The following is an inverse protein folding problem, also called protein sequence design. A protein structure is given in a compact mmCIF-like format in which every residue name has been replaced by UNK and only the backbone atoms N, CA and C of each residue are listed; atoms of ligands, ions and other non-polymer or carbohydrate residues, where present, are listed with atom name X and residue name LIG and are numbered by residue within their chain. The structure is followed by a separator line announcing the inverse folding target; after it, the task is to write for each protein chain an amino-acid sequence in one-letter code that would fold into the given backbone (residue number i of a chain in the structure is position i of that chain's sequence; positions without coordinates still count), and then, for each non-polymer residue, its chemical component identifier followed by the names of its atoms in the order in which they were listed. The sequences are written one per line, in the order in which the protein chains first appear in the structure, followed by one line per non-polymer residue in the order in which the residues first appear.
data_IF_828876445045
#
_entry.id   IF_828876445045
#
_cell.length_a   1.000
_cell.length_b   1.000
_cell.length_c   1.000
_cell.angle_alpha   90.00
_cell.angle_beta   90.00
_cell.angle_gamma   90.00
#
_symmetry.space_group_name_H-M   'P 1'
#
loop_
_entity.id
_entity.type
_entity.pdbx_description
1 polymer ?
#
# COMPACT_ATOMS: atom_id res chain seq x y z
N UNK A 1 -18.47 -11.18 0.40
CA UNK A 1 -18.32 -10.30 0.24
C UNK A 1 -19.21 -9.26 -1.18
N UNK A 2 -19.51 -10.37 -1.92
CA UNK A 2 -20.35 -9.20 -3.14
C UNK A 2 -21.03 -7.88 -3.03
N UNK A 3 -21.40 -8.24 -1.88
CA UNK A 3 -22.49 -6.98 -1.75
C UNK A 3 -21.81 -6.14 -0.83
N UNK A 4 -20.49 -6.23 0.04
CA UNK A 4 -20.11 -5.05 0.43
C UNK A 4 -19.09 -4.46 -0.59
N UNK A 5 -18.66 -5.01 -1.59
CA UNK A 5 -17.77 -4.54 -2.73
C UNK A 5 -18.37 -3.49 -3.50
N UNK A 6 -19.54 -3.34 -3.80
CA UNK A 6 -20.55 -2.84 -4.55
C UNK A 6 -21.16 -1.54 -3.17
N UNK A 7 -21.38 -1.64 -2.37
CA UNK A 7 -21.56 -0.55 -1.11
C UNK A 7 -20.12 -0.04 -1.00
N UNK A 8 -18.90 -0.38 -1.30
CA UNK A 8 -17.62 0.35 -1.06
C UNK A 8 -17.47 0.84 -2.39
N UNK A 9 -17.71 0.51 -3.25
CA UNK A 9 -17.78 1.06 -5.09
C UNK A 9 -18.72 2.68 -4.94
N UNK A 10 -20.20 2.49 -3.71
CA UNK A 10 -20.95 3.71 -4.05
C UNK A 10 -20.54 4.63 -2.64
N UNK A 11 -19.47 4.34 -1.91
CA UNK A 11 -19.12 5.49 -0.68
C UNK A 11 -18.91 6.53 -1.37
N UNK A 12 -19.04 7.72 -1.08
CA UNK A 12 -18.75 9.05 -1.14
C UNK A 12 -17.65 9.92 0.19
N UNK A 13 -17.08 8.72 1.14
CA UNK A 13 -16.24 9.59 1.93
C UNK A 13 -15.55 8.63 2.60
N UNK A 14 -14.19 8.40 2.69
CA UNK A 14 -13.52 7.33 3.69
C UNK A 14 -13.81 6.52 4.63
N UNK A 15 -14.22 7.24 5.59
CA UNK A 15 -15.24 6.96 6.86
C UNK A 15 -15.95 5.64 6.41
N UNK A 16 -16.76 6.19 5.51
CA UNK A 16 -17.67 5.15 4.95
C UNK A 16 -17.17 4.16 4.55
N UNK A 17 -16.37 3.99 3.52
CA UNK A 17 -15.53 3.09 2.91
C UNK A 17 -14.91 1.85 3.76
N UNK A 18 -14.45 2.57 5.13
CA UNK A 18 -13.55 2.02 5.81
C UNK A 18 -14.63 1.24 6.99
N UNK A 19 -15.93 1.59 7.41
CA UNK A 19 -16.62 1.33 7.96
C UNK A 19 -16.74 -0.45 7.33
N UNK A 20 -17.39 -0.04 6.05
CA UNK A 20 -18.05 -0.88 5.01
C UNK A 20 -16.95 -2.09 5.03
N UNK A 21 -15.80 -2.16 4.64
CA UNK A 21 -14.62 -2.72 5.05
C UNK A 21 -14.60 -3.60 6.12
N UNK A 22 -14.40 -3.01 7.12
CA UNK A 22 -14.79 -3.27 8.76
C UNK A 22 -15.84 -4.56 9.27
N UNK A 23 -16.72 -4.05 8.18
CA UNK A 23 -18.77 -4.73 8.55
C UNK A 23 -18.31 -6.50 7.64
N UNK A 24 -17.73 -6.20 6.31
CA UNK A 24 -17.28 -6.67 5.17
C UNK A 24 -16.88 -8.44 6.06
N UNK A 25 -14.94 -7.55 6.80
CA UNK A 25 -14.74 -8.73 7.13
C UNK A 25 -15.09 -9.35 8.65
N UNK A 26 -15.30 -8.50 9.13
CA UNK A 26 -16.24 -9.41 10.62
C UNK A 26 -17.13 -10.47 10.20
N UNK A 27 -17.56 -9.94 9.05
CA UNK A 27 -18.91 -11.38 8.65
C UNK A 27 -18.02 -12.90 8.50
N UNK A 28 -16.80 -12.74 7.98
CA UNK A 28 -16.09 -13.57 8.07
C UNK A 28 -15.12 -13.81 9.71
N UNK A 29 -15.60 -13.47 10.55
CA UNK A 29 -14.64 -13.69 11.78
C UNK A 29 -13.60 -12.73 12.14
N UNK A 30 -13.36 -11.70 11.53
CA UNK A 30 -12.14 -10.34 11.57
C UNK A 30 -12.34 -10.00 12.60
N UNK A 31 -11.81 -9.67 13.44
CA UNK A 31 -11.87 -8.18 14.10
C UNK A 31 -10.84 -6.87 14.44
N UNK A 32 -9.99 -7.11 13.95
CA UNK A 32 -8.53 -6.25 14.03
C UNK A 32 -8.42 -6.14 12.73
N UNK A 33 -8.31 -4.41 12.38
CA UNK A 33 -8.35 -4.02 11.21
C UNK A 33 -7.40 -2.98 11.13
N UNK A 34 -6.17 -2.59 10.61
CA UNK A 34 -5.21 -1.68 10.12
C UNK A 34 -5.04 -1.50 8.60
N UNK A 35 -4.78 -0.33 8.18
CA UNK A 35 -4.21 -0.13 6.81
C UNK A 35 -3.57 1.09 6.78
N UNK A 36 -2.72 1.13 6.29
CA UNK A 36 -1.40 1.66 6.27
C UNK A 36 -0.63 1.81 4.85
N UNK A 37 -0.79 3.00 4.60
CA UNK A 37 0.49 3.37 3.47
C UNK A 37 1.45 4.76 3.18
N UNK A 38 2.48 4.21 2.86
CA UNK A 38 3.77 5.05 3.08
C UNK A 38 3.95 6.08 1.96
N UNK A 39 4.83 6.93 1.67
CA UNK A 39 5.46 7.58 0.83
C UNK A 39 7.20 7.13 0.70
N UNK A 40 7.21 6.46 -0.51
CA UNK A 40 8.32 5.58 -1.16
C UNK A 40 9.66 5.64 0.03
N UNK A 41 10.04 6.69 0.35
CA UNK A 41 10.71 7.22 1.58
C UNK A 41 10.12 6.92 3.21
N UNK A 42 9.31 5.99 3.04
CA UNK A 42 8.53 6.01 4.44
C UNK A 42 8.18 6.85 5.04
N UNK A 43 8.06 7.97 4.86
CA UNK A 43 7.25 9.38 5.32
C UNK A 43 5.94 9.12 5.26
N UNK A 44 5.11 10.37 5.25
CA UNK A 44 3.45 10.90 5.29
C UNK A 44 2.69 9.63 5.41
N UNK A 45 2.90 8.24 6.52
CA UNK A 45 2.28 7.51 6.91
C UNK A 45 0.49 8.08 7.26
N UNK A 46 -0.21 7.55 6.32
CA UNK A 46 -1.67 7.27 6.49
C UNK A 46 -2.05 6.11 7.21
N UNK A 47 -2.29 6.00 8.13
CA UNK A 47 -3.41 5.40 8.79
C UNK A 47 -4.46 5.15 9.09
N UNK A 48 -5.42 3.87 8.68
CA UNK A 48 -7.39 3.62 9.71
C UNK A 48 -6.63 2.38 10.22
N UNK A 49 -7.79 2.53 11.48
CA UNK A 49 -7.50 1.19 12.60
C UNK A 49 -8.64 1.07 13.59
N UNK A 50 -8.67 0.45 13.57
CA UNK A 50 -9.64 -0.30 14.48
C UNK A 50 -8.78 -0.25 15.95
N UNK A 51 -7.70 -0.54 16.31
CA UNK A 51 -6.73 -0.59 17.27
C UNK A 51 -5.77 0.48 17.32
N UNK A 52 -6.68 1.91 17.86
CA UNK A 52 -5.79 3.22 18.10
C UNK A 52 -4.38 3.08 19.25
N UNK A 53 -5.28 2.23 20.18
CA UNK A 53 -3.60 2.40 21.50
C UNK A 53 -2.69 1.20 20.79
N UNK A 54 -2.52 0.76 19.88
CA UNK A 54 -1.13 0.25 19.48
C UNK A 54 -0.46 1.15 18.99
N UNK A 55 -0.95 2.23 18.45
CA UNK A 55 -0.36 3.41 17.54
C UNK A 55 0.27 4.41 19.05
N UNK A 56 -0.46 4.51 19.52
CA UNK A 56 -0.23 5.29 21.06
C UNK A 56 0.99 5.20 21.37
N UNK A 57 1.89 3.94 21.25
CA UNK A 57 3.64 3.73 21.44
C UNK A 57 4.22 3.65 20.57
N UNK A 58 3.63 3.48 19.17
CA UNK A 58 4.44 3.62 18.14
C UNK A 58 3.69 4.01 16.99
N UNK A 59 4.39 4.94 16.03
CA UNK A 59 3.58 5.62 14.50
C UNK A 59 3.43 4.42 13.94
N UNK A 60 2.62 4.73 13.27
CA UNK A 60 2.37 3.29 11.86
C UNK A 60 3.20 3.23 11.19
N UNK A 61 4.15 4.18 10.17
CA UNK A 61 5.64 3.92 9.87
C UNK A 61 6.52 2.97 10.76
N UNK A 62 6.28 2.19 11.44
CA UNK A 62 6.78 1.28 12.21
C UNK A 62 6.36 0.01 12.45
N UNK A 63 5.04 -0.17 11.40
CA UNK A 63 4.73 -1.51 12.04
C UNK A 63 5.20 -2.35 11.18
N UNK A 64 5.79 -3.66 11.63
CA UNK A 64 6.90 -4.33 11.35
C UNK A 64 6.32 -5.09 9.88
N UNK A 65 5.11 -5.19 9.54
CA UNK A 65 4.17 -5.90 8.38
C UNK A 65 3.96 -4.58 7.36
N UNK A 66 4.31 -3.59 8.11
CA UNK A 66 4.43 -3.07 6.84
C UNK A 66 5.68 -2.73 5.26
N UNK A 67 6.95 -2.96 5.59
CA UNK A 67 7.66 -2.96 5.28
C UNK A 67 7.65 -4.16 4.15
N UNK A 68 7.44 -5.44 5.00
CA UNK A 68 6.60 -6.59 4.25
C UNK A 68 5.65 -6.11 2.68
N UNK A 69 4.99 -5.45 3.45
CA UNK A 69 3.61 -4.85 2.11
C UNK A 69 3.95 -3.62 1.63
N UNK A 70 5.11 -3.49 1.18
CA UNK A 70 5.64 -2.17 1.33
C UNK A 70 6.62 -2.99 -0.53
N UNK A 71 7.60 -4.37 0.26
CA UNK A 71 8.29 -4.83 -1.05
C UNK A 71 7.58 -6.39 -1.49
N UNK A 72 6.34 -6.59 -1.06
CA UNK A 72 6.03 -7.72 -1.29
C UNK A 72 4.51 -7.57 -2.46
N UNK A 73 3.91 -8.32 -3.05
CA UNK A 73 2.57 -8.78 -3.43
C UNK A 73 2.04 -10.03 -2.55
N UNK A 74 2.37 -10.83 -1.82
CA UNK A 74 2.13 -11.90 -1.85
C UNK A 74 1.74 -11.88 -0.34
N UNK A 75 0.40 -12.48 0.37
CA UNK A 75 0.03 -12.44 1.85
C UNK A 75 1.38 -12.94 2.67
N UNK A 76 1.32 -12.49 3.98
CA UNK A 76 2.21 -13.00 4.43
C UNK A 76 1.35 -13.56 5.91
N UNK A 77 1.28 -14.22 6.83
CA UNK A 77 0.91 -14.61 8.50
C UNK A 77 1.59 -13.63 9.23
N UNK A 78 0.54 -12.62 10.37
CA UNK A 78 0.92 -12.12 11.21
C UNK A 78 -0.12 -12.40 12.26
N UNK A 79 0.54 -12.12 13.32
CA UNK A 79 0.10 -11.93 14.59
C UNK A 79 1.45 -12.45 15.83
N UNK A 80 0.51 -12.31 17.24
CA UNK A 80 2.04 -12.85 18.07
C UNK A 80 2.01 -14.74 18.11
N UNK A 81 1.25 -15.07 17.25
CA UNK A 81 0.99 -16.93 17.60
C UNK A 81 2.05 -16.87 16.09
N UNK A 82 2.64 -16.15 15.25
CA UNK A 82 3.20 -16.49 14.38
C UNK A 82 4.77 -15.97 14.85
N UNK A 83 5.32 -15.48 15.93
CA UNK A 83 6.50 -14.76 16.46
C UNK A 83 7.40 -15.77 16.40
N UNK A 84 7.15 -17.01 16.44
CA UNK A 84 8.11 -17.86 16.37
C UNK A 84 8.69 -18.21 15.18
N UNK A 85 8.12 -17.69 13.75
CA UNK A 85 8.39 -17.88 12.45
C UNK A 85 8.94 -16.53 11.76
N UNK A 86 9.16 -15.93 12.95
CA UNK A 86 9.62 -14.51 12.20
C UNK A 86 11.02 -14.38 13.24
N UNK A 87 12.03 -14.89 13.34
CA UNK A 87 12.67 -14.82 14.41
C UNK A 87 13.92 -13.74 14.01
N UNK A 88 14.12 -13.54 12.94
CA UNK A 88 14.82 -12.08 12.22
C UNK A 88 14.33 -10.97 12.60
N UNK A 89 13.19 -10.54 12.92
CA UNK A 89 12.62 -9.78 13.51
C UNK A 89 13.34 -8.89 14.90
N UNK A 90 13.48 -7.60 14.82
CA UNK A 90 14.47 -6.91 16.08
C UNK A 90 13.52 -7.01 17.49
N UNK A 91 14.16 -6.42 18.40
CA UNK A 91 13.09 -6.50 19.34
C UNK A 91 11.98 -5.65 19.81
N UNK A 92 11.79 -4.34 19.21
CA UNK A 92 10.88 -3.40 18.79
C UNK A 92 9.78 -3.91 18.08
N UNK A 93 9.80 -4.79 16.95
CA UNK A 93 8.98 -5.53 16.38
C UNK A 93 8.38 -6.49 17.07
N UNK A 94 8.78 -7.50 18.10
CA UNK A 94 8.25 -8.62 18.77
C UNK A 94 7.44 -7.92 19.83
N UNK A 95 8.17 -6.19 20.13
CA UNK A 95 7.42 -5.97 21.48
C UNK A 95 6.20 -5.46 20.96
N UNK A 96 6.28 -4.45 19.85
CA UNK A 96 4.46 -4.19 19.11
C UNK A 96 3.94 -5.07 18.79
N UNK A 97 4.42 -6.51 18.00
CA UNK A 97 3.80 -8.06 17.52
C UNK A 97 2.87 -8.31 19.37
N UNK A 98 3.99 -8.43 20.46
CA UNK A 98 3.54 -9.01 21.30
C UNK A 98 2.43 -7.69 22.11
N UNK A 99 2.65 -6.41 21.97
CA UNK A 99 1.59 -5.64 22.69
C UNK A 99 0.30 -5.44 21.79
N UNK A 100 0.04 -6.08 20.38
CA UNK A 100 -1.27 -5.99 19.16
C UNK A 100 -1.98 -7.38 20.27
N UNK A 101 -0.91 -8.62 20.32
CA UNK A 101 -1.72 -9.84 21.25
C UNK A 101 -2.23 -9.52 22.72
N UNK A 102 -1.43 -8.47 23.50
CA UNK A 102 -2.56 -8.14 24.36
C UNK A 102 -3.98 -7.08 24.59
N UNK A 103 -3.84 -6.48 22.87
CA UNK A 103 -5.32 -6.38 22.63
C UNK A 103 -5.92 -7.31 21.91
N UNK A 104 -5.85 -8.46 21.76
CA UNK A 104 -6.65 -9.70 21.22
C UNK A 104 -5.90 -10.15 20.38
N UNK A 105 -5.37 -9.12 19.34
CA UNK A 105 -5.19 -9.78 18.05
C UNK A 105 -3.85 -11.04 18.07
N UNK A 106 -4.16 -12.33 17.73
CA UNK A 106 -3.14 -13.89 18.03
C UNK A 106 -2.59 -13.55 16.09
N UNK A 107 -3.70 -14.11 15.40
CA UNK A 107 -3.30 -14.42 14.05
C UNK A 107 -4.04 -13.49 13.22
N UNK A 108 -3.16 -13.34 11.76
CA UNK A 108 -4.15 -12.41 10.76
C UNK A 108 -3.39 -12.56 9.61
N UNK A 109 -3.68 -11.33 8.67
CA UNK A 109 -3.02 -11.32 7.38
C UNK A 109 -2.60 -10.37 7.24
N UNK A 110 -1.04 -9.75 6.81
CA UNK A 110 -0.44 -8.61 6.15
C UNK A 110 -0.80 -8.97 4.90
N UNK A 111 -1.74 -8.01 3.85
CA UNK A 111 -1.94 -7.88 2.81
C UNK A 111 -1.49 -6.97 2.07
N UNK A 112 -0.68 -6.95 1.06
CA UNK A 112 -0.19 -5.75 0.34
C UNK A 112 -0.96 -5.61 -0.55
N UNK A 113 -0.94 -4.13 -0.94
CA UNK A 113 -2.02 -3.45 -1.45
C UNK A 113 -1.35 -2.74 -2.79
N UNK A 114 0.00 -2.90 -3.40
CA UNK A 114 0.56 -2.48 -3.90
C UNK A 114 0.66 -2.69 -5.12
N UNK A 115 0.21 -2.09 -6.52
CA UNK A 115 0.01 -2.20 -7.36
C UNK A 115 0.66 -1.55 -8.52
N UNK A 116 1.28 -2.06 -9.86
CA UNK A 116 2.36 -1.62 -10.37
C UNK A 116 2.43 -0.48 -10.90
N UNK A 117 3.04 0.38 -10.54
CA UNK A 117 3.14 1.61 -11.34
C UNK A 117 2.20 2.74 -9.56
N UNK A 118 2.16 2.14 -9.07
CA UNK A 118 1.42 3.02 -8.02
C UNK A 118 2.63 3.46 -7.24
N UNK A 119 2.50 5.01 -6.56
CA UNK A 119 3.89 5.61 -6.46
C UNK A 119 3.54 5.22 -4.63
N UNK A 120 2.90 4.86 -3.95
CA UNK A 120 2.15 4.76 -2.66
C UNK A 120 2.64 3.18 -2.32
N UNK A 121 2.96 2.65 -1.44
CA UNK A 121 3.31 1.73 -0.96
C UNK A 121 2.28 0.96 0.58
N UNK A 122 2.29 -0.24 0.73
CA UNK A 122 1.25 -0.66 1.92
C UNK A 122 0.33 -1.59 1.97
N UNK A 123 -0.35 -1.53 3.04
CA UNK A 123 -0.97 -2.80 2.97
C UNK A 123 -2.34 -2.73 4.01
N UNK A 124 -3.00 -3.67 4.17
CA UNK A 124 -3.98 -4.17 5.55
C UNK A 124 -3.34 -5.40 5.98
N UNK A 125 -3.17 -5.09 7.62
CA UNK A 125 -3.14 -5.80 8.50
C UNK A 125 -4.24 -6.26 9.36
N UNK A 126 -4.75 -7.35 8.93
CA UNK A 126 -6.42 -7.80 9.26
C UNK A 126 -6.08 -8.79 10.78
N UNK A 127 -6.69 -9.21 11.12
CA UNK A 127 -6.45 -10.09 12.44
C UNK A 127 -7.63 -10.63 13.15
N UNK A 128 -7.17 -11.89 13.98
CA UNK A 128 -8.29 -11.98 14.45
C UNK A 128 -7.99 -12.59 15.73
N UNK A 129 -9.10 -13.05 16.89
CA UNK A 129 -8.17 -13.55 18.46
C UNK A 129 -7.80 -15.02 17.97
N UNK A 130 -7.93 -15.70 16.42
CA UNK A 130 -8.26 -17.18 16.77
C UNK A 130 -6.90 -18.06 16.95
N UNK A 131 -6.68 -18.71 17.43
CA UNK A 131 -5.44 -19.69 17.67
C UNK A 131 -5.29 -19.97 16.48
N UNK A 132 -3.64 -20.53 16.06
CA UNK A 132 -2.93 -20.56 14.60
C UNK A 132 -3.45 -21.82 13.92
N UNK A 133 -3.98 -22.33 14.60
CA UNK A 133 -4.50 -24.21 13.91
C UNK A 133 -5.82 -23.72 13.23
N UNK A 134 -6.42 -23.04 13.69
CA UNK A 134 -7.82 -22.64 13.82
C UNK A 134 -7.98 -21.53 12.72
N UNK A 135 -7.20 -20.73 12.78
CA UNK A 135 -6.93 -19.51 11.59
C UNK A 135 -6.71 -20.03 10.21
N UNK A 136 -5.87 -20.77 10.43
CA UNK A 136 -5.46 -21.34 9.22
C UNK A 136 -6.44 -22.68 8.89
N UNK A 137 -6.63 -22.95 9.06
CA UNK A 137 -7.74 -24.12 8.78
C UNK A 137 -9.19 -23.27 8.48
N UNK A 138 -9.51 -21.93 9.04
CA UNK A 138 -10.86 -20.94 8.33
C UNK A 138 -10.78 -20.30 7.44
N UNK A 139 -9.54 -19.92 7.57
CA UNK A 139 -9.33 -18.41 6.90
C UNK A 139 -8.20 -18.62 5.40
N UNK A 140 -7.49 -20.02 5.67
CA UNK A 140 -7.17 -20.21 3.93
C UNK A 140 -7.24 -20.18 3.02
N UNK A 141 -8.86 -20.89 2.54
CA UNK A 141 -9.34 -20.81 1.60
C UNK A 141 -10.36 -19.52 0.89
N UNK A 142 -9.89 -18.64 1.95
CA UNK A 142 -10.61 -17.33 1.75
C UNK A 142 -9.70 -16.58 1.20
N UNK A 143 -8.21 -16.26 1.24
CA UNK A 143 -6.85 -15.54 0.74
C UNK A 143 -7.26 -14.79 -0.12
N UNK A 144 -7.63 -14.92 -1.41
CA UNK A 144 -7.79 -14.46 -2.56
C UNK A 144 -8.91 -13.89 -2.86
N UNK A 145 -10.39 -14.00 -1.93
CA UNK A 145 -11.14 -13.09 -1.84
C UNK A 145 -10.97 -11.88 -0.91
N UNK A 146 -10.50 -12.09 0.00
CA UNK A 146 -9.70 -11.42 1.28
C UNK A 146 -8.82 -10.20 0.54
N UNK A 147 -8.24 -10.64 -0.61
CA UNK A 147 -7.22 -9.99 -0.96
C UNK A 147 -7.59 -8.89 -2.18
N UNK A 148 -8.68 -9.67 -2.53
CA UNK A 148 -9.40 -8.70 -3.75
C UNK A 148 -10.05 -7.86 -2.94
N UNK A 149 -10.85 -8.04 -1.63
CA UNK A 149 -11.37 -7.16 -1.40
C UNK A 149 -10.89 -5.68 -0.89
N UNK A 150 -9.55 -6.04 0.20
CA UNK A 150 -8.70 -5.37 0.36
C UNK A 150 -7.80 -4.27 -0.63
N UNK A 151 -7.89 -4.71 -2.12
CA UNK A 151 -7.40 -4.22 -3.17
C UNK A 151 -8.66 -3.18 -3.89
N UNK A 152 -9.77 -3.63 -4.12
CA UNK A 152 -10.67 -2.82 -3.82
C UNK A 152 -11.00 -1.76 -3.01
N UNK A 153 -11.00 -2.05 -1.54
CA UNK A 153 -11.38 -0.74 -0.90
C UNK A 153 -9.81 0.19 -0.68
N UNK A 154 -8.81 0.02 -1.25
CA UNK A 154 -7.51 0.42 -1.21
C UNK A 154 -7.87 1.51 -2.20
N UNK A 155 -8.24 0.96 -3.47
CA UNK A 155 -8.31 2.05 -4.76
C UNK A 155 -9.99 2.71 -3.94
N UNK A 156 -10.92 2.56 -3.72
CA UNK A 156 -11.86 3.60 -2.98
C UNK A 156 -11.43 4.26 -2.87
N UNK A 157 -10.47 3.68 -1.06
CA UNK A 157 -10.26 5.00 -0.01
C UNK A 157 -9.08 6.33 -1.04
N UNK A 158 -8.06 5.59 -1.91
CA UNK A 158 -7.55 6.36 -2.77
C UNK A 158 -8.24 7.61 -3.73
N UNK A 159 -9.05 7.04 -4.21
CA UNK A 159 -10.07 7.44 -5.11
C UNK A 159 -10.89 8.75 -4.27
N UNK A 160 -11.45 8.24 -3.20
CA UNK A 160 -12.19 9.36 -2.70
C UNK A 160 -11.31 10.19 -1.54
N UNK A 161 -10.11 10.04 -1.47
CA UNK A 161 -9.00 11.16 -1.17
C UNK A 161 -8.42 12.13 -1.95
N UNK A 162 -8.26 11.45 -3.10
CA UNK A 162 -8.30 11.98 -4.26
C UNK A 162 -8.90 13.45 -4.74
N UNK A 163 -10.19 13.12 -4.56
CA UNK A 163 -11.47 14.43 -4.59
C UNK A 163 -11.38 14.91 -3.30
N UNK A 164 -10.72 14.30 -1.81
CA UNK A 164 -10.86 15.55 -0.66
C UNK A 164 -9.83 16.48 -1.26
N UNK A 165 -8.45 16.24 -1.76
CA UNK A 165 -7.47 17.03 -1.93
C UNK A 165 -7.68 18.18 -2.98
N UNK A 166 -8.70 18.62 -3.38
CA UNK A 166 -9.13 19.95 -4.11
C UNK A 166 -9.95 20.51 -3.08
N UNK A 167 -9.63 20.51 -1.87
CA UNK A 167 -10.58 21.07 -0.63
C UNK A 167 -10.02 21.53 0.62
N UNK A 168 -8.79 20.91 0.79
CA UNK A 168 -8.26 20.71 2.65
C UNK A 168 -6.71 20.46 2.29
N UNK A 169 -5.68 21.55 3.63
CA UNK A 169 -4.49 21.42 3.28
C UNK A 169 -3.41 20.26 3.56
N UNK A 170 -3.16 19.48 2.67
CA UNK A 170 -1.27 19.04 3.05
C UNK A 170 -1.60 17.48 3.85
N UNK A 171 -1.92 16.87 4.61
CA UNK A 171 -1.87 15.64 5.22
C UNK A 171 -2.20 14.25 4.32
N UNK A 172 -3.26 14.86 3.47
CA UNK A 172 -3.58 13.66 2.45
C UNK A 172 -2.96 14.01 1.51
N UNK A 173 -3.12 15.50 1.34
CA UNK A 173 -2.31 15.73 -0.07
C UNK A 173 -0.55 14.54 -0.49
N UNK A 174 0.02 14.60 0.28
CA UNK A 174 1.55 14.03 0.66
C UNK A 174 1.07 12.38 0.36
N UNK A 175 0.03 11.95 0.66
CA UNK A 175 -0.50 10.37 0.02
C UNK A 175 -0.96 10.23 -1.33
N UNK A 176 -1.38 11.21 -2.06
CA UNK A 176 -2.23 10.43 -3.08
C UNK A 176 -1.29 11.64 -4.04
N UNK A 177 -1.11 12.92 -3.94
CA UNK A 177 -0.68 13.51 -4.98
C UNK A 177 0.97 13.62 -4.97
N UNK A 178 1.33 12.40 -5.01
CA UNK A 178 2.98 11.73 -5.72
C UNK A 178 2.26 11.46 -7.23
N UNK A 179 0.77 11.86 -7.69
CA UNK A 179 0.95 11.43 -9.23
C UNK A 179 0.52 12.15 -10.26
N UNK A 180 -0.02 13.05 -9.81
CA UNK A 180 -0.37 14.03 -11.13
C UNK A 180 0.08 15.43 -11.14
N UNK A 181 1.34 15.34 -10.53
CA UNK A 181 2.28 17.07 -11.44
C UNK A 181 1.78 17.58 -12.61
N UNK A 182 1.51 18.79 -12.92
CA UNK A 182 1.17 18.62 -14.24
C UNK A 182 2.31 18.53 -15.13
N UNK A 183 3.34 18.60 -14.75
CA UNK A 183 4.69 17.84 -15.53
C UNK A 183 4.33 16.32 -16.15
N UNK A 184 3.83 15.60 -15.13
CA UNK A 184 3.11 13.84 -14.94
C UNK A 184 2.14 13.76 -16.22
N UNK A 185 1.42 14.41 -16.70
CA UNK A 185 -0.27 14.43 -16.96
C UNK A 185 0.28 15.17 -18.85
N UNK A 186 1.95 15.53 -19.10
CA UNK A 186 2.53 15.68 -20.21
C UNK A 186 2.91 14.12 -20.70
N UNK A 187 3.34 13.30 -19.76
CA UNK A 187 3.63 11.89 -20.23
C UNK A 187 2.46 11.10 -20.31
N UNK A 188 2.50 9.76 -21.37
CA UNK A 188 2.21 8.86 -21.36
C UNK A 188 2.32 7.66 -20.23
N UNK A 189 1.43 6.73 -20.05
CA UNK A 189 1.58 6.02 -19.18
C UNK A 189 3.05 5.38 -19.38
N UNK A 190 3.62 4.75 -20.60
CA UNK A 190 4.72 4.22 -20.59
C UNK A 190 5.89 5.15 -20.39
N UNK A 191 5.82 6.10 -21.01
CA UNK A 191 7.18 7.41 -20.63
C UNK A 191 7.19 7.82 -19.33
N UNK A 192 6.02 7.81 -18.30
CA UNK A 192 5.97 7.69 -16.99
C UNK A 192 6.83 6.55 -15.76
N UNK A 193 6.35 5.26 -16.30
CA UNK A 193 6.97 4.00 -15.68
C UNK A 193 8.54 4.27 -16.32
N UNK A 194 8.98 4.71 -17.24
CA UNK A 194 10.34 4.43 -18.27
C UNK A 194 11.05 5.90 -16.78
N UNK A 195 10.28 6.90 -16.76
CA UNK A 195 10.97 7.80 -16.31
C UNK A 195 11.42 7.43 -15.06
N UNK A 196 10.37 6.85 -14.30
CA UNK A 196 10.68 6.68 -13.13
C UNK A 196 11.19 5.55 -12.42
N UNK A 197 11.72 4.19 -13.14
CA UNK A 197 12.59 3.37 -13.01
C UNK A 197 14.06 3.91 -13.31
N UNK A 198 13.98 4.95 -14.56
CA UNK A 198 15.46 5.13 -14.89
C UNK A 198 16.02 6.59 -13.55
N UNK A 199 15.03 7.12 -13.06
CA UNK A 199 15.11 8.09 -12.14
C UNK A 199 15.51 7.17 -10.50
N UNK A 200 15.04 6.28 -10.28
CA UNK A 200 15.58 5.09 -9.42
C UNK A 200 17.06 4.53 -9.27
N UNK A 201 17.87 5.23 -10.18
CA UNK A 201 19.19 4.63 -10.90
C UNK A 201 19.34 3.94 -11.95
N UNK A 202 18.22 2.90 -12.19
CA UNK A 202 18.56 1.80 -12.80
C UNK A 202 18.80 2.00 -14.77
N UNK A 203 19.55 1.02 -14.55
CA UNK A 203 20.51 1.32 -16.70
C UNK A 203 18.90 0.85 -17.45
N UNK A 204 19.40 1.03 -18.43
CA UNK A 204 18.32 1.25 -19.75
C UNK A 204 18.21 -0.19 -19.86
N UNK A 205 19.11 -0.92 -19.57
CA UNK A 205 19.06 -2.84 -19.59
C UNK A 205 17.71 -3.50 -18.90
N UNK A 206 18.23 -2.75 -17.45
CA UNK A 206 17.29 -3.23 -16.44
C UNK A 206 16.00 -2.58 -16.20
N UNK A 207 15.83 -1.27 -16.84
CA UNK A 207 14.70 -1.02 -16.84
C UNK A 207 13.64 -1.52 -18.29
N UNK A 208 14.97 -2.09 -19.02
CA UNK A 208 13.92 -2.79 -20.18
C UNK A 208 13.41 -4.35 -20.13
N UNK A 209 14.24 -4.49 -18.99
CA UNK A 209 14.22 -6.17 -18.78
C UNK A 209 12.57 -6.02 -17.56
N UNK A 210 12.71 -5.36 -16.62
CA UNK A 210 11.28 -4.98 -15.85
C UNK A 210 10.15 -4.87 -16.85
N UNK A 211 10.36 -3.78 -17.75
CA UNK A 211 8.93 -3.62 -18.25
C UNK A 211 8.78 -4.33 -19.73
N UNK A 212 9.61 -5.25 -19.66
CA UNK A 212 8.86 -6.03 -21.18
C UNK A 212 9.56 -5.88 -22.39
N UNK A 213 10.43 -4.99 -22.33
CA UNK A 213 10.96 -3.88 -23.86
C UNK A 213 12.35 -4.03 -23.83
N UNK A 214 12.63 -3.39 -25.36
CA UNK A 214 13.82 -3.55 -26.00
C UNK A 214 14.31 -2.26 -25.09
N UNK A 215 16.03 -2.07 -24.71
CA UNK A 215 16.48 -1.03 -24.54
C UNK A 215 16.14 0.01 -25.56
N UNK A 216 16.51 -0.13 -26.73
CA UNK A 216 15.89 0.90 -27.91
C UNK A 216 14.73 1.54 -27.56
N UNK A 217 13.77 0.90 -27.18
CA UNK A 217 12.28 1.12 -26.79
C UNK A 217 12.16 1.71 -25.55
N UNK A 218 13.05 1.85 -24.19
CA UNK A 218 13.28 2.64 -23.65
C UNK A 218 13.89 3.90 -23.76
N UNK A 219 15.03 3.72 -24.38
CA UNK A 219 15.45 4.87 -25.19
C UNK A 219 14.85 5.87 -25.45
N UNK A 220 13.89 5.25 -26.49
CA UNK A 220 12.55 6.47 -27.48
C UNK A 220 11.95 6.99 -26.59
N UNK A 221 11.49 6.31 -25.45
CA UNK A 221 10.59 6.74 -24.07
C UNK A 221 11.11 7.85 -23.74
N UNK A 222 12.45 7.17 -23.09
CA UNK A 222 13.31 8.75 -22.35
C UNK A 222 12.67 10.14 -23.25
N UNK A 223 13.77 9.83 -24.56
CA UNK A 223 13.95 10.70 -25.32
C UNK A 223 12.25 12.00 -25.35
N UNK A 224 11.64 11.18 -25.75
CA UNK A 224 10.22 11.82 -25.65
C UNK A 224 10.15 12.07 -24.68
N UNK A 225 9.88 11.88 -23.42
CA UNK A 225 9.68 12.16 -22.22
C UNK A 225 10.67 13.23 -21.89
N UNK A 226 11.26 13.17 -21.64
CA UNK A 226 12.40 14.60 -21.56
C UNK A 226 12.39 15.89 -22.41
N UNK A 227 12.03 15.28 -23.51
CA UNK A 227 11.56 16.67 -24.89
C UNK A 227 9.84 17.30 -23.85
N UNK A 228 8.97 16.49 -23.82
CA UNK A 228 7.78 16.80 -23.23
C UNK A 228 8.09 17.57 -21.71
N UNK A 229 8.85 16.97 -21.19
CA UNK A 229 8.62 17.64 -19.65
C UNK A 229 10.61 18.70 -19.67
N UNK A 230 10.59 19.19 -21.23
CA UNK A 230 11.62 20.17 -21.16
C UNK A 230 12.94 19.95 -20.27
N UNK A 231 13.19 18.96 -20.20
CA UNK A 231 14.83 18.76 -19.19
C UNK A 231 15.37 17.59 -19.75
N UNK A 232 16.84 17.70 -19.57
CA UNK A 232 17.81 17.00 -20.33
C UNK A 232 18.85 15.81 -19.82
N UNK A 233 18.15 15.64 -18.71
CA UNK A 233 18.77 14.36 -17.82
C UNK A 233 17.90 13.34 -17.10
N UNK A 234 18.21 12.70 -16.87
CA UNK A 234 17.78 11.61 -15.41
C UNK A 234 17.13 12.47 -14.11
N UNK A 235 18.26 13.12 -13.50
CA UNK A 235 17.78 14.02 -12.10
C UNK A 235 16.54 15.15 -12.27
N UNK A 236 16.87 15.89 -13.55
CA UNK A 236 15.99 16.91 -13.67
C UNK A 236 14.70 16.17 -13.84
N UNK A 237 14.55 15.27 -14.73
CA UNK A 237 13.48 14.45 -14.84
C UNK A 237 12.31 13.47 -13.50
N UNK A 238 13.42 13.13 -13.00
CA UNK A 238 12.59 12.81 -11.26
C UNK A 238 12.53 14.09 -10.82
N UNK A 239 13.14 15.05 -10.46
CA UNK A 239 12.95 16.48 -9.74
C UNK A 239 11.25 16.76 -10.17
N UNK A 240 11.16 17.09 -11.66
CA UNK A 240 10.37 17.56 -12.30
C UNK A 240 8.79 17.06 -12.35
N UNK A 241 8.67 15.41 -11.72
CA UNK A 241 7.88 15.04 -11.79
C UNK A 241 7.54 14.13 -10.30
N UNK A 242 8.64 14.86 -9.43
CA UNK A 242 8.60 14.78 -8.04
C UNK A 242 7.77 15.96 -7.25
N UNK A 243 7.58 17.13 -8.02
CA UNK A 243 6.77 18.37 -7.50
C UNK A 243 8.18 19.57 -7.18
#
# INVERSE_FOLDING_TARGET
MLPFIREIEEAEAVPQAWELFQRGLRSLGFEFFIYVTVEPDFSGAFCLSNLPDLFSAAPPDRDPFLRYCCDHYDFTYTGADYLEDYDYLPDDARSFISQARSLGFRTGYGVPVRLRGEARFGGFNIGTGLPKERFEAQMGVLQHEIRFFCLITHRKIEELARALSTSEPLKFRGLIAASETEASKLLSAREREVVYHIGQGLSRKECASILGLSPNTVSDYLKSAYRKLGVRNRVSAAQKLRG
#
